data_IF_387374774741
#
_entry.id   IF_387374774741
#
_cell.length_a   1.000
_cell.length_b   1.000
_cell.length_c   1.000
_cell.angle_alpha   90.00
_cell.angle_beta   90.00
_cell.angle_gamma   90.00
#
_symmetry.space_group_name_H-M   'P 1'
#
loop_
_entity.id
_entity.type
_entity.pdbx_description
1 polymer ?
#
# COMPACT_ATOMS: atom_id res chain seq x y z
N UNK A 1 -34.64 26.07 -3.55
CA UNK A 1 -33.91 25.11 -2.64
C UNK A 1 -33.69 24.08 -3.16
N UNK A 2 -32.73 23.94 -3.95
CA UNK A 2 -32.53 22.57 -4.66
C UNK A 2 -31.03 22.39 -5.56
N UNK A 3 -30.13 23.38 -5.23
CA UNK A 3 -28.82 23.29 -6.02
C UNK A 3 -27.73 22.06 -5.03
N UNK A 4 -27.93 21.88 -3.86
CA UNK A 4 -27.27 21.25 -2.58
C UNK A 4 -27.76 19.98 -2.92
N UNK A 5 -28.49 19.15 -3.34
CA UNK A 5 -29.03 17.69 -3.34
C UNK A 5 -28.13 17.00 -4.39
N UNK A 6 -28.10 17.94 -5.77
CA UNK A 6 -27.53 17.18 -6.77
C UNK A 6 -25.72 17.36 -6.46
N UNK A 7 -25.23 18.03 -5.29
CA UNK A 7 -24.11 18.03 -5.27
C UNK A 7 -23.79 16.34 -4.53
N UNK A 8 -24.22 16.22 -3.74
CA UNK A 8 -24.75 15.19 -2.53
C UNK A 8 -24.69 13.69 -4.01
N UNK A 9 -25.38 13.38 -5.04
CA UNK A 9 -25.29 12.63 -5.78
C UNK A 9 -24.04 12.48 -6.72
N UNK A 10 -23.33 13.69 -6.79
CA UNK A 10 -22.72 12.90 -7.64
C UNK A 10 -20.97 12.38 -6.95
N UNK A 11 -21.13 12.24 -5.39
CA UNK A 11 -20.09 12.02 -5.02
C UNK A 11 -20.28 10.22 -4.79
N UNK A 12 -21.52 9.99 -4.72
CA UNK A 12 -21.68 8.57 -4.76
C UNK A 12 -21.78 7.69 -5.60
N UNK A 13 -21.21 8.16 -6.74
CA UNK A 13 -21.40 7.35 -8.01
C UNK A 13 -20.03 7.30 -8.88
N UNK A 14 -19.17 7.63 -8.57
CA UNK A 14 -17.54 7.51 -8.86
C UNK A 14 -16.21 7.14 -8.54
N UNK A 15 -16.44 6.89 -7.31
CA UNK A 15 -15.08 6.47 -6.58
C UNK A 15 -15.26 5.67 -5.02
N UNK A 16 -16.19 5.98 -4.55
CA UNK A 16 -16.50 5.66 -3.23
C UNK A 16 -17.15 4.01 -3.01
N UNK A 17 -17.48 3.76 -4.08
CA UNK A 17 -18.28 2.27 -3.63
C UNK A 17 -16.87 1.66 -3.76
N UNK A 18 -15.93 1.16 -4.08
CA UNK A 18 -15.16 0.51 -4.09
C UNK A 18 -14.53 0.59 -3.00
N UNK A 19 -14.57 1.75 -2.16
CA UNK A 19 -13.53 2.42 -1.25
C UNK A 19 -14.76 1.43 0.25
N UNK A 20 -16.07 2.12 0.25
CA UNK A 20 -17.05 1.27 0.81
C UNK A 20 -17.35 -0.25 0.46
N UNK A 21 -16.88 -0.69 -0.49
CA UNK A 21 -17.39 -2.45 -0.46
C UNK A 21 -15.78 -3.22 0.27
N UNK A 22 -14.52 -2.45 0.14
CA UNK A 22 -13.60 -2.55 0.63
C UNK A 22 -13.68 -2.60 2.55
N UNK A 23 -14.30 -1.24 2.80
CA UNK A 23 -14.54 -0.76 4.43
C UNK A 23 -15.29 -2.39 4.74
N UNK A 24 -16.53 -2.45 3.76
CA UNK A 24 -17.37 -3.01 4.76
C UNK A 24 -17.16 -4.96 4.76
N UNK A 25 -16.14 -5.25 3.76
CA UNK A 25 -15.73 -6.49 3.28
C UNK A 25 -14.48 -6.55 4.67
N UNK A 26 -13.88 -5.81 5.43
CA UNK A 26 -13.14 -5.53 6.76
C UNK A 26 -11.42 -6.07 5.92
N UNK A 27 -11.59 -6.40 4.56
CA UNK A 27 -9.78 -6.32 3.53
C UNK A 27 -9.47 -4.68 3.42
N UNK A 28 -8.65 -4.49 4.38
CA UNK A 28 -7.80 -3.41 4.34
C UNK A 28 -7.18 -3.35 2.81
N UNK A 29 -6.51 -2.50 2.30
CA UNK A 29 -5.58 -2.68 0.34
C UNK A 29 -4.78 -3.66 0.85
N UNK A 30 -5.31 -5.40 0.91
CA UNK A 30 -4.16 -6.26 0.95
C UNK A 30 -3.28 -6.32 -0.42
N UNK A 31 -2.06 -5.98 0.01
CA UNK A 31 -1.08 -6.53 -0.78
C UNK A 31 -1.45 -8.02 -1.82
N UNK A 32 -1.31 -8.14 -2.93
CA UNK A 32 -1.34 -8.96 -4.02
C UNK A 32 -0.26 -10.05 -3.22
N UNK A 33 -0.40 -11.51 -3.42
CA UNK A 33 0.62 -12.10 -2.61
C UNK A 33 1.59 -12.12 -2.88
N UNK A 34 1.61 -11.97 -4.69
CA UNK A 34 3.32 -12.01 -5.09
C UNK A 34 4.02 -10.72 -5.00
N UNK A 35 3.05 -9.07 -4.69
CA UNK A 35 3.74 -7.88 -3.58
C UNK A 35 3.91 -8.88 -2.38
N UNK A 36 3.60 -9.23 -1.59
CA UNK A 36 3.61 -9.49 -0.18
C UNK A 36 5.02 -10.40 -0.20
N UNK A 37 5.19 -11.17 -0.80
CA UNK A 37 6.84 -12.51 -1.36
C UNK A 37 7.53 -11.27 -1.41
N UNK A 38 7.78 -10.37 -1.91
CA UNK A 38 9.02 -9.12 -2.63
C UNK A 38 9.25 -8.79 -1.29
N UNK A 39 7.89 -7.78 -0.43
CA UNK A 39 8.21 -7.05 0.61
C UNK A 39 8.68 -7.69 1.61
N UNK A 40 8.40 -9.08 2.21
CA UNK A 40 8.84 -9.60 2.96
C UNK A 40 10.21 -10.48 2.56
N UNK A 41 10.93 -10.55 1.43
CA UNK A 41 12.28 -11.20 1.20
C UNK A 41 13.00 -9.83 1.10
N UNK A 42 12.91 -8.96 0.54
CA UNK A 42 13.43 -7.52 0.70
C UNK A 42 13.56 -7.10 2.45
N UNK A 43 12.52 -7.69 2.69
CA UNK A 43 13.11 -7.09 4.62
C UNK A 43 13.96 -7.83 5.38
N UNK A 44 14.10 -8.97 4.83
CA UNK A 44 14.89 -10.38 5.87
C UNK A 44 16.35 -10.04 4.82
N UNK A 45 16.68 -9.90 3.57
CA UNK A 45 17.62 -9.02 2.84
C UNK A 45 18.24 -7.70 3.40
N UNK A 46 17.17 -6.64 3.78
CA UNK A 46 18.04 -6.07 4.37
C UNK A 46 18.40 -5.80 6.08
N UNK A 47 17.84 -6.41 6.41
CA UNK A 47 18.14 -7.15 8.31
C UNK A 47 19.35 -7.81 8.13
N UNK A 48 19.56 -8.68 7.01
CA UNK A 48 21.12 -9.68 7.29
C UNK A 48 22.07 -8.42 7.40
N UNK A 49 22.15 -7.19 6.43
CA UNK A 49 23.56 -6.05 6.62
C UNK A 49 23.28 -5.25 6.90
N UNK A 50 22.17 -4.65 7.67
CA UNK A 50 21.61 -3.20 8.60
C UNK A 50 20.20 -3.78 9.44
N UNK A 51 20.62 -2.97 10.28
CA UNK A 51 19.58 -3.03 11.69
C UNK A 51 18.22 -1.90 11.31
N UNK A 52 17.15 -1.68 10.62
CA UNK A 52 16.20 -1.04 10.65
C UNK A 52 16.36 0.12 12.07
N UNK A 53 16.41 -0.23 13.06
CA UNK A 53 16.69 0.60 14.17
C UNK A 53 17.94 2.00 14.21
N UNK A 54 18.62 1.22 14.14
CA UNK A 54 20.32 1.96 14.70
C UNK A 54 20.61 2.78 13.04
N UNK A 55 20.40 1.66 11.95
CA UNK A 55 21.02 2.00 10.48
C UNK A 55 20.05 2.15 9.52
N UNK A 56 18.88 2.81 9.65
CA UNK A 56 17.58 2.94 8.95
C UNK A 56 17.95 3.53 7.40
N UNK A 57 18.79 3.97 7.51
CA UNK A 57 19.12 4.53 5.99
C UNK A 57 19.23 4.02 5.11
N UNK A 58 20.38 3.02 5.39
CA UNK A 58 21.16 1.91 4.62
C UNK A 58 20.23 1.09 4.58
N UNK A 59 19.65 0.52 5.68
CA UNK A 59 18.33 -0.42 5.71
C UNK A 59 17.58 -0.37 4.31
N UNK A 60 17.25 1.11 4.26
CA UNK A 60 15.89 1.55 3.72
C UNK A 60 16.55 1.66 2.48
N UNK A 61 17.58 1.63 1.51
CA UNK A 61 18.55 2.20 0.13
C UNK A 61 18.28 0.67 0.25
N UNK A 62 18.99 -0.21 0.92
CA UNK A 62 18.56 -2.36 0.76
C UNK A 62 17.42 -2.71 0.22
N UNK A 63 16.35 -2.49 0.52
CA UNK A 63 15.47 -2.53 1.49
C UNK A 63 14.74 -2.68 -0.56
N UNK A 64 14.82 -0.90 -0.56
CA UNK A 64 14.23 -0.16 -1.50
C UNK A 64 14.21 -0.78 -3.01
N UNK A 65 16.19 -0.67 -3.09
CA UNK A 65 16.95 -1.66 -4.24
C UNK A 65 16.12 -2.65 -4.58
N UNK A 66 16.05 -3.35 -3.79
CA UNK A 66 15.67 -4.98 -3.76
C UNK A 66 13.92 -5.36 -4.70
N UNK A 67 13.00 -4.31 -3.79
CA UNK A 67 12.06 -4.27 -3.98
C UNK A 67 11.98 -3.50 -6.00
N UNK A 68 12.59 -2.75 -6.06
CA UNK A 68 12.52 -2.21 -7.64
C UNK A 68 13.17 -3.55 -8.44
N UNK A 69 14.66 -4.06 -8.09
CA UNK A 69 14.98 -5.17 -9.14
C UNK A 69 14.09 -6.34 -9.01
N UNK A 70 12.91 -6.53 -8.03
CA UNK A 70 11.93 -7.54 -8.30
C UNK A 70 10.65 -7.41 -8.66
N UNK A 71 10.52 -5.73 -8.70
CA UNK A 71 9.05 -5.67 -9.38
C UNK A 71 9.71 -5.66 -10.91
N UNK A 72 11.00 -5.53 -11.27
CA UNK A 72 10.84 -5.18 -12.63
C UNK A 72 10.84 -6.66 -13.63
#
# INVERSE_FOLDING_TARGET
>A
MSKQILIICIFLLTGCMSAAIRFWNNTGYELPEKERQIYDTCYDEADKFYNEKTQRELWYKVWTKCVEDKKR
#
